data_IF_335636964154
#
_entry.id   IF_335636964154
#
_cell.length_a   1.000
_cell.length_b   1.000
_cell.length_c   1.000
_cell.angle_alpha   90.00
_cell.angle_beta   90.00
_cell.angle_gamma   90.00
#
_symmetry.space_group_name_H-M   'P 1'
#
loop_
_entity.id
_entity.type
_entity.pdbx_description
1 polymer ?
#
# COMPACT_ATOMS: atom_id res chain seq x y z
N UNK A 1 -4.05 -4.26 14.99
CA UNK A 1 -4.09 -5.41 14.83
C UNK A 1 -5.05 -5.99 14.85
N UNK A 2 -5.95 -6.94 14.14
CA UNK A 2 -7.04 -7.42 14.07
C UNK A 2 -7.58 -8.49 14.80
N UNK A 3 -7.01 -9.74 14.69
CA UNK A 3 -7.34 -11.05 15.24
C UNK A 3 -6.30 -11.09 16.53
N UNK A 4 -5.29 -10.45 17.18
CA UNK A 4 -4.70 -10.77 17.88
C UNK A 4 -3.92 -11.86 18.27
N UNK A 5 -3.94 -12.80 17.12
CA UNK A 5 -3.22 -14.22 16.83
C UNK A 5 -2.41 -14.09 15.88
N UNK A 6 -1.32 -15.32 15.49
CA UNK A 6 -0.55 -14.85 14.22
C UNK A 6 -1.63 -15.82 13.11
N UNK A 7 -1.33 -15.49 11.67
CA UNK A 7 -2.28 -16.39 10.73
C UNK A 7 -1.81 -17.96 10.61
N UNK A 8 -0.44 -17.89 10.83
CA UNK A 8 -0.12 -19.30 11.02
C UNK A 8 0.63 -19.34 12.54
N UNK A 9 0.76 -21.16 12.71
CA UNK A 9 1.37 -21.26 14.04
C UNK A 9 1.45 -22.46 14.13
N UNK A 10 2.67 -22.65 14.55
CA UNK A 10 2.67 -24.35 15.02
C UNK A 10 3.68 -24.83 15.91
N UNK A 11 3.60 -25.79 16.82
CA UNK A 11 4.97 -26.65 17.24
C UNK A 11 5.85 -27.00 16.15
N UNK A 12 5.23 -27.89 15.24
CA UNK A 12 6.27 -28.46 14.52
C UNK A 12 6.28 -27.66 13.38
N UNK A 13 7.97 -26.89 12.89
CA UNK A 13 7.96 -26.23 11.84
C UNK A 13 7.84 -26.80 10.28
N UNK A 14 7.95 -27.88 10.22
CA UNK A 14 7.32 -28.25 9.11
C UNK A 14 6.14 -28.43 8.78
N UNK A 15 5.09 -28.48 9.32
CA UNK A 15 3.36 -28.19 9.60
C UNK A 15 3.01 -26.66 9.29
N UNK A 16 3.65 -25.82 9.85
CA UNK A 16 4.44 -24.05 10.35
C UNK A 16 3.99 -23.56 8.69
N UNK A 17 5.67 -24.46 8.51
CA UNK A 17 5.80 -24.49 6.81
C UNK A 17 4.37 -24.35 6.23
N UNK A 18 4.43 -25.40 5.75
CA UNK A 18 3.26 -26.24 4.90
C UNK A 18 1.86 -24.95 4.86
N UNK A 19 1.76 -24.55 6.46
CA UNK A 19 0.92 -23.72 6.35
C UNK A 19 0.86 -22.41 5.46
N UNK A 20 2.20 -21.94 5.61
CA UNK A 20 2.42 -21.00 4.99
C UNK A 20 2.18 -21.05 3.54
N UNK A 21 3.00 -22.30 2.87
CA UNK A 21 2.73 -22.70 1.56
C UNK A 21 1.31 -22.64 1.01
N UNK A 22 0.83 -22.78 1.88
CA UNK A 22 -1.05 -23.46 0.81
C UNK A 22 -1.46 -21.95 1.63
N UNK A 23 -0.88 -20.77 2.09
CA UNK A 23 -1.58 -20.11 2.99
C UNK A 23 -3.20 -20.64 3.63
N UNK A 24 -2.78 -21.48 4.79
CA UNK A 24 -3.72 -22.36 5.79
C UNK A 24 -4.30 -21.75 6.56
N UNK A 25 -4.72 -20.45 6.64
CA UNK A 25 -5.31 -19.45 7.49
C UNK A 25 -6.44 -19.78 7.77
N UNK A 26 -6.84 -19.15 8.87
CA UNK A 26 -8.35 -19.43 9.51
C UNK A 26 -9.00 -17.67 9.70
N UNK A 27 -9.19 -17.14 9.21
CA UNK A 27 -9.48 -15.99 9.28
C UNK A 27 -11.11 -15.91 9.86
N UNK A 28 -12.00 -15.29 11.08
CA UNK A 28 -12.65 -15.37 12.05
C UNK A 28 -13.63 -14.62 11.47
N UNK A 29 -15.06 -14.92 11.26
CA UNK A 29 -16.49 -14.76 10.71
C UNK A 29 -16.58 -13.40 11.20
N UNK A 30 -16.31 -13.38 13.10
CA UNK A 30 -16.64 -11.63 13.34
C UNK A 30 -15.81 -10.52 12.89
N UNK A 31 -15.29 -10.67 12.03
CA UNK A 31 -14.41 -9.48 11.36
C UNK A 31 -15.13 -9.14 10.19
N UNK A 32 -15.14 -7.67 10.05
CA UNK A 32 -15.95 -7.03 8.43
C UNK A 32 -15.81 -7.64 7.51
N UNK A 33 -16.56 -8.08 6.59
CA UNK A 33 -16.24 -8.45 5.02
C UNK A 33 -15.05 -7.33 4.59
N UNK A 34 -14.86 -6.65 4.73
CA UNK A 34 -13.71 -5.77 3.64
C UNK A 34 -12.48 -5.99 4.35
N UNK A 35 -12.17 -5.86 5.74
CA UNK A 35 -11.24 -6.77 6.65
C UNK A 35 -11.13 -8.31 6.18
N UNK A 36 -11.66 -9.05 6.22
CA UNK A 36 -11.54 -10.47 5.32
C UNK A 36 -11.13 -10.60 4.32
N UNK A 37 -11.47 -9.98 3.27
CA UNK A 37 -11.16 -9.84 1.82
C UNK A 37 -9.73 -9.68 1.71
N UNK A 38 -9.42 -8.25 2.31
CA UNK A 38 -7.99 -7.67 2.52
C UNK A 38 -7.47 -8.48 2.83
N UNK A 39 -7.70 -9.05 3.85
CA UNK A 39 -6.63 -10.36 4.73
C UNK A 39 -6.27 -11.52 3.76
N UNK A 40 -7.21 -11.96 3.03
CA UNK A 40 -7.25 -12.80 1.85
C UNK A 40 -6.12 -12.53 0.80
N UNK A 41 -6.44 -11.41 0.43
CA UNK A 41 -5.88 -10.81 -0.88
C UNK A 41 -4.34 -10.62 -0.26
N UNK A 42 -3.95 -10.19 1.35
CA UNK A 42 -2.45 -10.07 1.62
C UNK A 42 -1.77 -11.20 1.39
N UNK A 43 -2.48 -12.39 2.03
CA UNK A 43 -2.12 -14.09 2.31
C UNK A 43 -2.19 -14.92 1.22
N UNK A 44 -2.18 -14.07 0.37
CA UNK A 44 -2.08 -14.98 -1.60
C UNK A 44 -0.51 -15.41 -1.49
N UNK A 45 -0.90 -16.73 -1.62
CA UNK A 45 1.17 -17.76 -1.35
C UNK A 45 0.88 -17.19 -2.75
N UNK A 46 0.46 -17.14 -4.18
CA UNK A 46 0.92 -16.93 -5.32
C UNK A 46 1.37 -15.19 -5.55
N UNK A 47 2.72 -14.79 -5.41
CA UNK A 47 3.07 -13.76 -5.39
C UNK A 47 3.06 -12.74 -6.47
N UNK A 48 2.21 -13.59 -7.61
CA UNK A 48 1.58 -12.89 -9.15
C UNK A 48 0.24 -12.51 -8.46
N UNK A 49 -0.45 -13.32 -7.68
CA UNK A 49 -1.53 -12.83 -7.46
C UNK A 49 -2.25 -11.88 -6.36
N UNK A 50 -0.85 -12.01 -5.26
CA UNK A 50 -1.04 -11.30 -4.17
C UNK A 50 -1.61 -9.67 -4.54
N UNK A 51 -2.14 -9.01 -3.79
CA UNK A 51 -2.18 -7.77 -4.04
C UNK A 51 -1.27 -6.69 -3.41
N UNK A 52 -1.02 -5.73 -3.98
CA UNK A 52 -0.08 -4.83 -4.05
C UNK A 52 -0.29 -3.79 -3.27
N UNK A 53 1.01 -2.64 -2.84
CA UNK A 53 0.89 -2.18 -2.03
C UNK A 53 -0.31 -0.85 -2.42
N UNK A 54 -0.13 -0.53 -3.86
CA UNK A 54 -0.99 0.28 -4.26
C UNK A 54 -2.24 0.35 -4.20
N UNK A 55 -2.73 -1.28 -4.49
CA UNK A 55 -3.56 -1.90 -4.41
C UNK A 55 -4.55 -1.95 -2.92
N UNK A 56 -3.99 -2.30 -2.23
CA UNK A 56 -3.90 -1.99 -0.40
C UNK A 56 -4.09 -0.58 -0.01
N UNK A 57 -4.19 0.36 -0.66
CA UNK A 57 -4.33 1.55 -0.61
C UNK A 57 -5.55 1.92 -1.06
N UNK A 58 -5.96 1.37 -1.87
CA UNK A 58 -6.85 1.86 -2.42
C UNK A 58 -8.37 1.08 -2.46
N UNK A 59 -7.82 0.06 -1.46
CA UNK A 59 -8.81 -0.83 -0.66
C UNK A 59 -9.71 0.33 0.20
N UNK A 60 -10.83 -0.32 -0.24
CA UNK A 60 -12.04 0.45 0.67
C UNK A 60 -11.95 0.19 2.19
N UNK A 61 -11.62 -1.00 2.70
CA UNK A 61 -11.46 -1.02 4.24
C UNK A 61 -10.42 -0.24 4.93
N UNK A 62 -9.07 -0.22 3.70
CA UNK A 62 -7.83 0.77 4.52
C UNK A 62 -8.03 2.34 4.44
N UNK A 63 -9.06 2.43 3.51
CA UNK A 63 -8.91 3.92 3.74
C UNK A 63 -10.06 4.75 4.27
N UNK A 64 -11.08 3.60 5.18
CA UNK A 64 -11.77 4.22 5.91
C UNK A 64 -11.40 4.62 7.16
N UNK A 65 -11.33 6.14 7.67
CA UNK A 65 -10.78 6.59 8.44
C UNK A 65 -9.04 6.85 8.27
N UNK A 66 -8.49 6.29 7.20
CA UNK A 66 -7.22 6.38 7.06
C UNK A 66 -6.85 8.01 6.65
N UNK A 67 -6.02 8.87 7.42
CA UNK A 67 -5.10 9.99 6.92
C UNK A 67 -3.77 9.73 6.51
N UNK A 68 -3.62 10.37 5.65
CA UNK A 68 -1.92 9.70 4.64
C UNK A 68 -1.36 10.82 5.70
N UNK A 69 0.22 10.28 5.93
CA UNK A 69 1.09 11.11 6.29
C UNK A 69 1.61 12.14 5.46
N UNK A 70 1.74 13.15 5.80
CA UNK A 70 2.35 14.40 4.55
C UNK A 70 3.62 14.50 5.03
N UNK A 71 4.53 14.44 4.04
CA UNK A 71 6.25 14.92 3.96
C UNK A 71 6.65 15.78 5.61
N UNK A 72 7.23 15.56 6.03
CA UNK A 72 7.58 16.14 7.54
C UNK A 72 9.10 16.92 6.25
N UNK A 73 9.05 18.36 6.07
CA UNK A 73 9.67 19.53 6.27
C UNK A 73 10.33 19.38 7.28
N UNK A 74 11.67 18.84 7.63
CA UNK A 74 12.74 19.11 8.84
C UNK A 74 12.76 20.55 9.53
N UNK A 75 12.39 21.63 8.58
CA UNK A 75 12.46 22.65 9.05
C UNK A 75 11.37 23.59 9.44
N UNK A 76 10.18 23.01 10.07
CA UNK A 76 8.79 23.86 10.53
C UNK A 76 8.54 23.57 11.68
N UNK A 77 8.92 24.33 12.90
CA UNK A 77 8.19 24.02 13.82
C UNK A 77 6.78 25.47 13.88
N UNK A 78 5.79 24.34 13.27
CA UNK A 78 3.91 24.53 14.01
C UNK A 78 3.51 23.69 13.35
N UNK A 79 3.37 22.51 13.44
CA UNK A 79 2.31 21.80 12.79
C UNK A 79 0.77 21.62 13.42
N UNK A 80 0.13 22.59 12.77
CA UNK A 80 -1.65 23.07 12.75
C UNK A 80 -1.88 21.21 11.93
N UNK A 81 -2.26 20.31 12.88
CA UNK A 81 -2.87 19.08 12.75
C UNK A 81 -4.40 19.73 11.51
N UNK A 82 -3.99 18.77 10.25
CA UNK A 82 -5.19 18.93 9.29
C UNK A 82 -5.21 18.88 8.02
N UNK A 83 -4.20 19.10 7.33
CA UNK A 83 -4.24 19.17 5.88
C UNK A 83 -4.12 17.16 5.35
N UNK A 84 -5.69 17.35 5.05
CA UNK A 84 -6.07 16.51 4.92
C UNK A 84 -5.60 15.46 3.25
N UNK A 85 -4.69 15.69 2.58
CA UNK A 85 -4.62 15.74 1.14
C UNK A 85 -5.35 14.11 1.00
N UNK A 86 -6.05 14.31 -0.47
CA UNK A 86 -6.68 13.34 -1.21
C UNK A 86 -5.82 11.84 -1.72
N UNK A 87 -6.31 10.83 -0.83
CA UNK A 87 -5.01 9.76 -1.66
C UNK A 87 -5.15 9.23 -2.70
N UNK A 88 -5.80 9.58 -3.88
CA UNK A 88 -5.26 9.87 -5.43
C UNK A 88 -4.01 10.85 -5.09
N UNK A 89 -3.58 11.67 -4.70
CA UNK A 89 -2.40 12.38 -4.97
C UNK A 89 -1.20 12.24 -4.35
N UNK A 90 -1.34 11.73 -3.77
CA UNK A 90 -0.24 11.58 -2.38
C UNK A 90 0.96 10.15 -3.21
N UNK A 91 0.43 9.46 -4.46
CA UNK A 91 1.36 8.16 -4.94
C UNK A 91 1.22 8.37 -6.52
N UNK A 92 1.13 9.77 -7.13
CA UNK A 92 2.40 10.05 -8.47
C UNK A 92 3.38 9.69 -7.96
N UNK A 93 4.27 8.35 -8.90
CA UNK A 93 5.77 8.92 -9.12
C UNK A 93 6.17 7.70 -8.42
N UNK A 94 5.71 6.42 -8.76
CA UNK A 94 6.87 5.67 -8.84
C UNK A 94 6.93 4.14 -9.94
N UNK A 95 7.92 4.41 -10.88
CA UNK A 95 7.74 4.16 -12.42
C UNK A 95 6.60 3.81 -13.13
N UNK A 96 6.43 5.25 -14.18
CA UNK A 96 6.81 5.19 -15.45
C UNK A 96 6.69 6.59 -16.34
N UNK A 97 7.81 6.76 -16.82
CA UNK A 97 8.24 7.80 -17.37
C UNK A 97 7.21 7.27 -18.89
N UNK A 98 6.05 8.01 -19.73
CA UNK A 98 6.33 8.15 -21.06
C UNK A 98 5.21 9.20 -21.07
N UNK A 99 5.86 10.73 -21.54
CA UNK A 99 5.01 11.59 -23.04
C UNK A 99 3.59 11.83 -22.74
N UNK A 100 3.07 13.26 -22.75
CA UNK A 100 2.41 14.20 -23.44
C UNK A 100 0.93 14.42 -23.73
N UNK A 101 0.58 15.32 -23.16
CA UNK A 101 -0.68 16.01 -23.86
C UNK A 101 -1.01 17.41 -22.77
N UNK A 102 -1.07 18.76 -22.97
CA UNK A 102 -0.73 19.07 -23.63
C UNK A 102 -0.99 21.05 -23.08
N UNK A 103 -0.09 21.69 -23.74
CA UNK A 103 0.33 23.20 -23.99
C UNK A 103 0.30 24.23 -22.32
N UNK A 104 1.51 24.20 -21.76
CA UNK A 104 1.91 25.30 -21.39
C UNK A 104 3.80 25.24 -21.12
N UNK A 105 4.23 25.63 -21.90
CA UNK A 105 5.79 26.34 -21.63
C UNK A 105 6.72 26.48 -22.82
N UNK A 106 6.56 28.29 -23.49
CA UNK A 106 7.59 28.42 -24.43
C UNK A 106 8.65 28.43 -23.85
N UNK A 107 9.92 27.91 -24.77
CA UNK A 107 11.12 28.31 -24.76
C UNK A 107 12.03 28.38 -23.23
N UNK A 108 12.81 27.57 -22.96
CA UNK A 108 14.11 27.86 -22.57
C UNK A 108 14.51 26.19 -22.50
N UNK A 109 15.62 26.04 -23.41
CA UNK A 109 17.20 26.45 -23.19
C UNK A 109 17.42 24.82 -23.24
N UNK A 110 18.95 24.84 -23.79
CA UNK A 110 19.96 23.48 -24.93
C UNK A 110 20.94 23.14 -23.35
N UNK A 111 20.43 21.94 -23.45
CA UNK A 111 21.83 21.31 -22.57
C UNK A 111 21.64 20.02 -22.23
N UNK A 112 22.48 19.08 -23.38
CA UNK A 112 23.79 18.52 -23.04
C UNK A 112 23.30 17.11 -22.59
N UNK A 113 23.92 16.06 -23.65
CA UNK A 113 24.38 14.88 -23.47
C UNK A 113 25.23 14.94 -21.97
N UNK A 114 24.59 13.29 -21.19
CA UNK A 114 25.93 13.33 -20.60
C UNK A 114 26.33 11.47 -20.57
N UNK A 115 26.73 10.69 -20.69
CA UNK A 115 27.41 9.29 -21.26
C UNK A 115 25.84 8.24 -20.71
#
# INVERSE_FOLDING_TARGET
MLIGQLPFDDRNMVVLYQKIFKADTKIPEWLSPGAQNLLKRILEPNPMKRINMAEIKLHEWFQKDYIPVGPYDDDDDDVRHGAILPVKQVWQDDTNCIMLKTNLCPNIGKYTTYL
#
